data_IF_403240038760
#
_entry.id   IF_403240038760
#
_cell.length_a   1.000
_cell.length_b   1.000
_cell.length_c   1.000
_cell.angle_alpha   90.00
_cell.angle_beta   90.00
_cell.angle_gamma   90.00
#
_symmetry.space_group_name_H-M   'P 1'
#
loop_
_entity.id
_entity.type
_entity.pdbx_description
1 polymer ?
#
# COMPACT_ATOMS: atom_id res chain seq x y z
N UNK A 1 20.08 -4.52 8.88
CA UNK A 1 19.17 -5.31 8.36
C UNK A 1 17.68 -5.65 8.07
N UNK A 2 17.49 -5.44 6.74
CA UNK A 2 15.90 -5.49 7.41
C UNK A 2 15.69 -7.01 7.66
N UNK A 3 14.81 -7.54 7.88
CA UNK A 3 14.02 -8.66 7.69
C UNK A 3 13.29 -9.30 6.20
N UNK A 4 13.06 -10.62 6.43
CA UNK A 4 12.53 -11.25 5.19
C UNK A 4 11.50 -10.73 4.99
N UNK A 5 10.59 -10.27 3.82
CA UNK A 5 9.33 -9.95 3.53
C UNK A 5 8.57 -11.10 4.09
N UNK A 6 7.27 -10.99 4.51
CA UNK A 6 6.28 -12.07 5.23
C UNK A 6 5.66 -12.79 4.42
N UNK A 7 4.79 -13.11 4.83
CA UNK A 7 3.51 -14.12 3.38
C UNK A 7 2.30 -12.79 3.27
N UNK A 8 1.83 -12.86 2.09
CA UNK A 8 0.74 -12.30 1.82
C UNK A 8 -0.35 -12.60 3.08
N UNK A 9 -0.94 -11.53 3.96
CA UNK A 9 -1.94 -11.14 4.53
C UNK A 9 -3.46 -10.62 4.13
N UNK A 10 -4.67 -11.35 4.75
CA UNK A 10 -5.77 -9.83 3.98
C UNK A 10 -5.34 -8.36 4.65
N UNK A 11 -5.92 -7.71 4.07
CA UNK A 11 -5.80 -5.99 4.70
C UNK A 11 -6.18 -6.06 6.51
N UNK A 12 -5.45 -5.87 7.30
CA UNK A 12 -6.01 -5.77 8.77
C UNK A 12 -5.77 -4.31 8.54
N UNK A 13 -6.55 -4.03 10.44
CA UNK A 13 -7.03 -2.60 10.78
C UNK A 13 -5.82 -1.42 10.57
N UNK A 14 -5.16 -1.78 11.16
CA UNK A 14 -3.83 -0.96 10.69
C UNK A 14 -3.44 -0.80 9.26
N UNK A 15 -3.53 -1.43 8.17
CA UNK A 15 -3.68 -1.41 7.08
C UNK A 15 -4.15 -0.36 6.19
N UNK A 16 -5.64 -1.09 6.76
CA UNK A 16 -6.78 -0.01 6.29
C UNK A 16 -6.67 1.61 6.94
N UNK A 17 -6.13 1.66 8.03
CA UNK A 17 -5.74 3.52 8.40
C UNK A 17 -4.40 3.77 7.63
N UNK A 18 -3.52 3.26 7.57
CA UNK A 18 -2.31 2.86 6.41
C UNK A 18 -2.72 3.84 5.19
N UNK A 19 -3.88 3.05 4.60
CA UNK A 19 -4.26 3.02 3.39
C UNK A 19 -5.42 4.37 3.17
N UNK A 20 -6.04 4.61 3.91
CA UNK A 20 -6.60 6.07 4.23
C UNK A 20 -6.05 7.05 4.33
N UNK A 21 -4.97 6.92 5.90
CA UNK A 21 -4.00 8.44 5.28
C UNK A 21 -3.91 9.10 4.40
N UNK A 22 -3.15 7.66 3.25
CA UNK A 22 -1.98 8.02 2.10
C UNK A 22 -3.50 8.69 1.04
N UNK A 23 -4.71 7.88 0.67
CA UNK A 23 -5.57 8.51 0.13
C UNK A 23 -5.33 9.61 -0.79
N UNK A 24 -5.12 10.28 -0.25
CA UNK A 24 -5.25 12.09 -0.70
C UNK A 24 -3.39 11.95 -1.33
N UNK A 25 -2.60 11.88 -0.96
CA UNK A 25 -0.81 11.91 -1.08
C UNK A 25 -1.11 10.70 -2.86
N UNK A 26 -1.91 9.70 -2.63
CA UNK A 26 -2.04 8.54 -3.66
C UNK A 26 -2.61 9.29 -5.05
N UNK A 27 -3.80 9.89 -4.77
CA UNK A 27 -4.59 11.18 -5.96
C UNK A 27 -3.28 11.96 -6.47
N UNK A 28 -2.51 12.14 -6.16
CA UNK A 28 -1.15 13.22 -5.82
C UNK A 28 -0.55 12.64 -7.02
N UNK A 29 0.45 11.59 -6.27
CA UNK A 29 1.33 10.69 -6.94
C UNK A 29 0.96 10.12 -8.39
N UNK A 30 -0.77 9.78 -8.68
CA UNK A 30 -0.69 9.12 -9.56
C UNK A 30 -1.34 10.40 -10.73
N UNK A 31 -1.34 11.44 -10.60
CA UNK A 31 -1.98 12.90 -10.79
C UNK A 31 -3.62 12.21 -11.40
N UNK A 32 -4.22 11.69 -10.82
CA UNK A 32 -5.37 10.83 -10.66
C UNK A 32 -6.31 11.98 -9.99
N UNK A 33 -7.53 11.96 -10.09
CA UNK A 33 -8.69 12.58 -9.79
C UNK A 33 -9.44 11.92 -8.50
N UNK A 34 -10.77 12.01 -8.18
CA UNK A 34 -11.06 11.59 -6.99
C UNK A 34 -11.35 10.23 -7.37
N UNK A 35 -11.18 9.06 -6.23
CA UNK A 35 -10.63 7.39 -6.65
C UNK A 35 -12.61 6.89 -6.91
N UNK A 36 -12.83 6.06 -7.45
CA UNK A 36 -14.28 5.56 -6.91
C UNK A 36 -14.56 4.73 -5.96
N UNK A 37 -13.63 4.15 -5.27
CA UNK A 37 -13.44 3.40 -4.27
C UNK A 37 -11.80 3.15 -3.63
N UNK A 38 -11.72 2.96 -2.74
CA UNK A 38 -10.00 2.77 -2.19
C UNK A 38 -9.91 1.78 -0.98
N UNK A 39 -10.49 0.59 -1.68
CA UNK A 39 -10.28 -0.48 -0.54
C UNK A 39 -9.01 -1.41 -0.63
N UNK A 40 -8.98 -1.57 0.98
CA UNK A 40 -7.17 -2.26 1.36
C UNK A 40 -7.47 -4.12 1.34
N UNK A 41 -7.22 -4.68 0.24
CA UNK A 41 -7.25 -6.19 0.14
C UNK A 41 -6.55 -7.02 0.75
N UNK A 42 -5.28 -6.83 0.81
CA UNK A 42 -4.24 -7.72 1.24
C UNK A 42 -2.77 -6.63 0.86
N UNK A 43 -2.06 -7.38 1.99
CA UNK A 43 -0.69 -6.65 1.88
C UNK A 43 0.52 -7.90 2.51
N UNK A 44 1.86 -6.94 2.18
CA UNK A 44 2.73 -8.06 2.47
C UNK A 44 3.59 -6.80 3.45
N UNK A 45 4.58 -7.53 4.39
CA UNK A 45 5.39 -6.27 5.14
C UNK A 45 6.84 -7.12 5.30
N UNK A 46 7.52 -6.16 5.86
CA UNK A 46 9.29 -6.15 6.11
C UNK A 46 9.13 -5.09 7.25
N UNK A 47 10.03 -5.93 7.84
CA UNK A 47 10.97 -4.95 9.09
C UNK A 47 11.79 -4.30 8.81
N UNK A 48 11.75 -3.10 9.27
CA UNK A 48 13.39 -2.46 8.77
C UNK A 48 13.46 -1.70 11.02
N UNK A 49 14.21 -0.44 10.03
CA UNK A 49 13.99 0.81 11.17
C UNK A 49 13.04 1.19 11.16
N UNK A 50 11.46 0.73 11.14
CA UNK A 50 10.48 0.93 10.95
C UNK A 50 9.40 0.17 10.25
N UNK A 51 8.70 0.02 9.34
CA UNK A 51 8.15 -0.75 8.31
C UNK A 51 7.84 -0.63 7.36
N UNK A 52 8.34 -1.69 6.62
CA UNK A 52 7.59 -1.28 4.75
C UNK A 52 6.80 -2.54 4.91
N UNK A 53 5.34 -1.45 3.92
CA UNK A 53 4.52 -2.68 3.54
C UNK A 53 4.35 -2.57 1.85
N UNK A 54 3.69 -3.69 1.36
CA UNK A 54 3.71 -3.36 -0.14
C UNK A 54 1.71 -3.94 0.20
N UNK A 55 1.08 -3.33 -0.55
CA UNK A 55 -0.71 -3.19 -0.06
C UNK A 55 -1.66 -2.74 -1.73
N UNK A 56 -2.30 -4.34 -1.76
CA UNK A 56 -3.17 -4.10 -2.99
C UNK A 56 -4.59 -3.26 -2.54
N UNK A 57 -4.51 -2.17 -3.08
CA UNK A 57 -5.56 -1.37 -3.21
C UNK A 57 -6.34 -1.73 -4.47
N UNK A 58 -7.95 -1.47 -4.13
CA UNK A 58 -8.87 -1.02 -5.34
C UNK A 58 -8.92 -0.08 -5.53
N UNK A 59 -9.27 0.50 -6.65
CA UNK A 59 -9.42 2.26 -6.70
C UNK A 59 -10.49 2.60 -7.49
N UNK A 60 -10.63 1.44 -8.51
CA UNK A 60 -11.99 0.81 -9.23
C UNK A 60 -12.46 0.13 -9.19
N UNK A 61 -14.04 -0.16 -10.00
CA UNK A 61 -14.69 -1.23 -10.21
C UNK A 61 -14.45 -2.08 -11.56
N UNK A 62 -13.10 -1.63 -12.28
CA UNK A 62 -12.61 -2.31 -13.46
C UNK A 62 -11.06 -3.84 -12.76
N UNK A 63 -11.51 -4.57 -14.04
CA UNK A 63 -10.73 -5.75 -13.42
C UNK A 63 -9.42 -5.33 -13.19
N UNK A 64 -8.95 -4.41 -14.05
CA UNK A 64 -7.45 -3.60 -13.98
C UNK A 64 -7.38 -2.17 -12.84
N UNK A 65 -8.75 -2.09 -12.22
CA UNK A 65 -8.94 -1.06 -11.36
C UNK A 65 -7.94 -1.35 -9.70
N UNK A 66 -6.77 -1.98 -9.77
CA UNK A 66 -5.78 -2.35 -8.74
C UNK A 66 -4.47 -1.26 -8.53
N UNK A 67 -4.22 -1.02 -7.59
CA UNK A 67 -2.52 -0.78 -7.59
C UNK A 67 -1.88 -1.92 -6.55
N UNK A 68 -0.67 -1.60 -6.23
CA UNK A 68 0.47 -1.98 -5.75
C UNK A 68 0.85 -0.90 -5.32
N UNK A 69 0.75 -0.34 -3.62
CA UNK A 69 1.34 0.48 -3.23
C UNK A 69 2.54 -0.04 -1.67
N UNK A 70 3.36 0.78 -2.02
CA UNK A 70 4.64 0.37 -1.09
C UNK A 70 4.76 1.52 -0.35
N UNK A 71 4.71 1.12 0.62
CA UNK A 71 4.27 2.38 2.16
C UNK A 71 5.49 2.07 2.75
N UNK A 72 6.46 3.00 3.39
CA UNK A 72 7.10 3.18 4.82
C UNK A 72 6.02 3.74 5.50
N UNK A 73 6.28 2.96 6.66
CA UNK A 73 5.76 3.31 8.12
C UNK A 73 7.04 3.63 8.80
N UNK A 74 7.42 4.70 9.75
CA UNK A 74 8.60 4.84 10.65
C UNK A 74 8.05 4.43 11.81
N UNK A 75 9.22 4.28 12.80
CA UNK A 75 9.04 4.23 14.08
C UNK A 75 8.25 5.24 15.03
N UNK A 76 7.52 4.58 15.89
CA UNK A 76 6.51 5.41 16.42
C UNK A 76 7.36 6.43 16.86
N UNK A 77 7.88 6.67 17.59
CA UNK A 77 9.25 7.06 18.51
C UNK A 77 9.68 9.03 16.94
N UNK A 78 9.40 8.61 15.74
CA UNK A 78 9.87 9.50 15.11
C UNK A 78 8.97 10.74 14.63
N UNK A 79 7.29 9.88 15.08
CA UNK A 79 6.13 10.72 14.87
C UNK A 79 6.09 11.58 13.61
N UNK A 80 6.61 10.28 12.39
CA UNK A 80 5.86 10.36 11.28
C UNK A 80 4.72 9.38 10.76
N UNK A 81 3.70 10.30 9.85
CA UNK A 81 3.30 9.49 9.11
C UNK A 81 3.29 8.42 8.19
N UNK A 82 2.54 7.64 7.32
CA UNK A 82 3.03 6.66 6.59
C UNK A 82 3.54 7.67 5.07
N UNK A 83 4.29 6.84 4.56
CA UNK A 83 4.52 7.36 3.00
C UNK A 83 4.55 6.57 2.03
N UNK A 84 4.18 7.13 1.03
CA UNK A 84 4.11 6.36 -0.38
C UNK A 84 6.06 6.31 -0.46
N UNK A 85 6.07 5.10 -0.92
CA UNK A 85 7.97 5.11 -1.66
C UNK A 85 7.55 4.44 -3.27
N UNK A 86 6.39 3.68 -3.56
CA UNK A 86 6.26 3.37 -5.56
C UNK A 86 4.91 3.33 -5.04
N UNK A 87 4.45 3.22 -6.55
CA UNK A 87 3.22 2.72 -6.98
C UNK A 87 3.28 1.71 -8.25
N UNK A 88 2.45 0.84 -8.01
CA UNK A 88 2.28 0.04 -9.65
C UNK A 88 0.86 -0.04 -9.58
N UNK A 89 0.57 0.91 -11.45
CA UNK A 89 -0.48 0.93 -11.70
C UNK A 89 -1.28 -0.28 -12.49
N UNK A 90 -2.76 -0.40 -12.94
CA UNK A 90 -2.87 -1.57 -13.90
C UNK A 90 -2.75 -3.17 -13.10
N UNK A 91 -2.76 -3.04 -12.02
CA UNK A 91 -3.06 -4.22 -11.56
C UNK A 91 -4.82 -4.94 -11.76
N UNK A 92 -4.82 -6.31 -10.98
CA UNK A 92 -5.91 -7.12 -11.13
C UNK A 92 -6.09 -7.75 -9.62
N UNK A 93 -7.10 -8.15 -9.56
CA UNK A 93 -7.35 -9.37 -8.05
C UNK A 93 -6.22 -10.31 -7.78
N UNK A 94 -5.92 -11.15 -8.96
CA UNK A 94 -5.19 -12.14 -9.11
C UNK A 94 -3.75 -11.55 -9.05
N UNK A 95 -3.10 -10.65 -9.50
CA UNK A 95 -1.45 -10.34 -9.31
C UNK A 95 -1.22 -10.56 -7.90
N UNK A 96 0.05 -11.35 -7.91
CA UNK A 96 1.25 -11.42 -7.16
C UNK A 96 1.06 -10.18 -6.24
N UNK A 97 1.14 -10.29 -5.12
CA UNK A 97 1.59 -9.10 -3.99
C UNK A 97 3.45 -9.51 -4.25
N UNK A 98 4.05 -8.70 -4.36
CA UNK A 98 5.71 -8.64 -4.68
C UNK A 98 6.37 -7.06 -4.30
N UNK A 99 7.48 -7.29 -3.75
CA UNK A 99 8.24 -6.18 -3.05
C UNK A 99 8.78 -5.75 -4.68
N UNK A 100 8.12 -4.25 -4.68
CA UNK A 100 9.17 -3.72 -5.94
C UNK A 100 10.16 -2.75 -5.87
N UNK A 101 11.38 -2.16 -6.73
CA UNK A 101 12.09 -1.42 -6.12
C UNK A 101 11.19 0.20 -7.12
#
# INVERSE_FOLDING_TARGET
>A
MAAPWRNVVPATEDVIDITANLQPATGIFLDAGDFEMFESISSIKQVVQGTNYVIKVRISPEDTGYIHMKTYVALPINNQGPVITGIQQNKTLNDPIESFN
#
